data_IF_053968206152
#
_entry.id   IF_053968206152
#
_cell.length_a   1.000
_cell.length_b   1.000
_cell.length_c   1.000
_cell.angle_alpha   90.00
_cell.angle_beta   90.00
_cell.angle_gamma   90.00
#
_symmetry.space_group_name_H-M   'P 1'
#
loop_
_entity.id
_entity.type
_entity.pdbx_description
1 polymer ?
#
# COMPACT_ATOMS: atom_id res chain seq x y z
N UNK A 1 -4.69 -10.55 -51.24
CA UNK A 1 -4.90 -9.47 -50.41
C UNK A 1 -5.32 -9.80 -48.97
N UNK A 2 -3.36 -9.42 -48.22
CA UNK A 2 -4.30 -9.86 -46.48
C UNK A 2 -4.75 -8.61 -45.91
N UNK A 3 -6.45 -8.95 -45.49
CA UNK A 3 -7.00 -7.63 -44.49
C UNK A 3 -6.23 -7.60 -43.70
N UNK A 4 -6.54 -6.20 -43.51
CA UNK A 4 -5.48 -5.57 -42.13
C UNK A 4 -6.37 -6.61 -41.12
N UNK A 5 -5.95 -7.03 -40.40
CA UNK A 5 -6.73 -7.26 -38.90
C UNK A 5 -6.94 -5.98 -37.66
N UNK A 6 -6.09 -5.20 -37.72
CA UNK A 6 -6.19 -4.31 -36.92
C UNK A 6 -7.63 -3.82 -36.59
N UNK A 7 -8.63 -3.74 -37.98
CA UNK A 7 -9.84 -3.22 -37.58
C UNK A 7 -11.04 -4.10 -37.39
N UNK A 8 -10.81 -5.71 -36.70
CA UNK A 8 -12.38 -6.34 -36.30
C UNK A 8 -12.58 -5.92 -35.17
N UNK A 9 -13.57 -6.17 -34.66
CA UNK A 9 -14.79 -6.22 -33.16
C UNK A 9 -14.16 -7.08 -32.72
N UNK A 10 -13.88 -7.32 -31.18
CA UNK A 10 -13.15 -8.61 -30.52
C UNK A 10 -13.72 -9.64 -30.85
N UNK A 11 -15.44 -9.70 -30.92
CA UNK A 11 -16.59 -10.61 -31.36
C UNK A 11 -16.34 -11.03 -33.16
N UNK A 12 -16.17 -10.27 -33.99
CA UNK A 12 -15.70 -10.24 -35.37
C UNK A 12 -14.23 -11.17 -34.97
N UNK A 13 -13.25 -10.80 -34.37
CA UNK A 13 -12.24 -11.33 -34.23
C UNK A 13 -12.72 -12.91 -33.99
N UNK A 14 -13.18 -13.44 -32.84
CA UNK A 14 -13.56 -14.52 -32.22
C UNK A 14 -14.32 -15.12 -33.47
N UNK A 15 -15.25 -14.87 -34.14
CA UNK A 15 -16.13 -15.38 -35.32
C UNK A 15 -14.88 -15.57 -36.78
N UNK A 16 -14.01 -14.87 -37.02
CA UNK A 16 -13.04 -15.01 -37.57
C UNK A 16 -12.42 -16.19 -37.25
N UNK A 17 -11.87 -16.18 -36.44
CA UNK A 17 -10.93 -17.20 -35.78
C UNK A 17 -12.19 -18.47 -35.55
N UNK A 18 -13.41 -19.00 -35.05
CA UNK A 18 -13.60 -20.05 -34.93
C UNK A 18 -14.15 -20.29 -36.62
N UNK A 19 -14.47 -19.84 -37.36
CA UNK A 19 -14.68 -19.66 -38.92
C UNK A 19 -13.55 -20.70 -39.52
N UNK A 20 -12.23 -19.78 -39.30
CA UNK A 20 -11.12 -20.36 -40.08
C UNK A 20 -10.80 -21.80 -39.39
N UNK A 21 -10.95 -21.96 -38.41
CA UNK A 21 -10.63 -23.44 -37.58
C UNK A 21 -11.63 -24.40 -37.65
N UNK A 22 -13.08 -24.05 -37.49
CA UNK A 22 -14.27 -25.32 -38.09
C UNK A 22 -14.31 -25.35 -39.43
N UNK A 23 -13.65 -24.68 -40.18
CA UNK A 23 -13.62 -25.29 -41.74
C UNK A 23 -12.57 -26.32 -41.99
N UNK A 24 -11.95 -26.19 -41.49
CA UNK A 24 -9.91 -27.17 -41.88
C UNK A 24 -9.82 -28.34 -40.30
N UNK A 25 -10.22 -27.98 -39.53
CA UNK A 25 -9.65 -28.25 -38.10
C UNK A 25 -8.25 -27.89 -37.87
N UNK A 26 -8.31 -27.91 -36.44
CA UNK A 26 -7.18 -27.42 -35.52
C UNK A 26 -6.03 -27.48 -35.69
N UNK A 27 -5.60 -28.44 -36.28
CA UNK A 27 -4.20 -29.40 -36.19
C UNK A 27 -4.06 -29.19 -37.82
N UNK A 28 -4.87 -28.94 -39.04
CA UNK A 28 -4.13 -28.66 -40.11
C UNK A 28 -4.18 -27.46 -40.63
N UNK A 29 -5.14 -26.69 -40.13
CA UNK A 29 -5.07 -25.05 -39.85
C UNK A 29 -3.79 -24.73 -39.42
N UNK A 30 -3.18 -25.44 -38.11
CA UNK A 30 -1.96 -25.21 -37.65
C UNK A 30 -1.13 -25.59 -38.86
N UNK A 31 -0.92 -26.71 -39.13
CA UNK A 31 -0.06 -26.53 -40.87
C UNK A 31 -0.04 -25.75 -41.74
N UNK A 32 -1.70 -25.30 -42.04
CA UNK A 32 -1.55 -24.75 -43.96
C UNK A 32 -1.97 -23.37 -43.58
N UNK A 33 -2.02 -22.90 -42.82
CA UNK A 33 -2.78 -21.52 -42.33
C UNK A 33 -1.71 -20.59 -41.23
N UNK A 34 -0.10 -21.15 -40.77
CA UNK A 34 0.42 -20.33 -39.91
C UNK A 34 -0.46 -20.09 -38.70
N UNK A 35 -1.16 -20.76 -38.13
CA UNK A 35 -1.83 -20.17 -36.91
C UNK A 35 -1.04 -19.57 -36.15
N UNK A 36 0.57 -19.62 -35.87
CA UNK A 36 1.38 -18.88 -35.28
C UNK A 36 1.44 -17.28 -35.46
N UNK A 37 1.32 -16.81 -37.22
CA UNK A 37 1.09 -15.47 -37.46
C UNK A 37 -0.58 -15.09 -37.15
N UNK A 38 -1.49 -15.94 -36.49
CA UNK A 38 -2.45 -15.33 -36.16
C UNK A 38 -2.57 -15.19 -34.63
N UNK A 39 -2.05 -15.82 -34.18
CA UNK A 39 -1.78 -15.90 -32.45
C UNK A 39 -0.82 -14.28 -32.49
N UNK A 40 -0.20 -14.27 -33.28
CA UNK A 40 1.10 -13.39 -32.79
C UNK A 40 0.12 -12.02 -33.50
N UNK A 41 -0.90 -12.10 -34.62
CA UNK A 41 -1.45 -10.94 -35.10
C UNK A 41 -2.46 -10.52 -33.46
N UNK A 42 -3.08 -11.50 -33.52
CA UNK A 42 -4.11 -11.30 -31.79
C UNK A 42 -3.72 -10.48 -30.95
N UNK A 43 -2.57 -11.02 -30.96
CA UNK A 43 -1.34 -10.23 -29.42
C UNK A 43 -1.19 -8.47 -30.00
N UNK A 44 -0.88 -8.23 -31.14
CA UNK A 44 -1.03 -6.93 -31.94
C UNK A 44 -2.11 -6.03 -31.49
N UNK A 45 -3.70 -7.50 -32.54
CA UNK A 45 -5.30 -6.53 -32.41
C UNK A 45 -5.36 -5.91 -30.76
N UNK A 46 -4.72 -7.26 -29.83
CA UNK A 46 -5.35 -6.74 -28.52
C UNK A 46 -4.80 -5.46 -27.77
N UNK A 47 -3.59 -5.27 -28.09
CA UNK A 47 -2.29 -3.91 -28.00
C UNK A 47 -3.49 -2.55 -28.62
N UNK A 48 -3.90 -2.78 -29.09
CA UNK A 48 -4.34 -1.72 -30.32
C UNK A 48 -5.79 -0.99 -29.54
N UNK A 49 -6.65 -2.08 -29.61
CA UNK A 49 -7.83 -1.51 -28.89
C UNK A 49 -7.52 -1.33 -27.88
N UNK A 50 -6.74 -2.01 -27.09
CA UNK A 50 -5.99 -1.00 -25.69
C UNK A 50 -5.80 0.29 -25.55
N UNK A 51 -4.84 0.46 -26.32
CA UNK A 51 -4.01 1.62 -26.60
C UNK A 51 -5.15 3.11 -26.52
N UNK A 52 -6.17 2.52 -27.52
CA UNK A 52 -7.21 3.21 -28.17
C UNK A 52 -8.11 3.74 -27.14
N UNK A 53 -8.37 3.24 -25.79
CA UNK A 53 -9.93 2.89 -24.76
C UNK A 53 -9.26 4.15 -23.78
N UNK A 54 -8.20 5.47 -24.04
CA UNK A 54 -7.70 6.02 -23.15
C UNK A 54 -6.87 5.71 -21.88
N UNK A 55 -5.91 6.20 -21.59
CA UNK A 55 -4.65 5.42 -20.42
C UNK A 55 -4.97 6.58 -19.70
N UNK A 56 -6.10 7.71 -19.11
CA UNK A 56 -6.65 8.80 -18.10
C UNK A 56 -6.59 7.60 -16.49
N UNK A 57 -6.37 6.65 -16.67
CA UNK A 57 -6.34 5.38 -15.08
C UNK A 57 -5.06 4.71 -15.30
N UNK A 58 -4.61 5.30 -13.98
CA UNK A 58 -2.96 4.42 -13.91
C UNK A 58 -3.46 3.12 -13.59
N UNK A 59 -4.38 2.54 -13.33
CA UNK A 59 -5.10 1.37 -12.77
C UNK A 59 -6.36 0.80 -13.33
N UNK A 60 -5.87 0.50 -14.94
CA UNK A 60 -7.48 -0.86 -15.39
C UNK A 60 -7.44 -2.19 -15.21
N UNK A 61 -7.89 -2.53 -13.91
CA UNK A 61 -8.01 -3.74 -14.14
C UNK A 61 -8.40 -5.04 -14.86
N UNK A 62 -9.93 -4.07 -16.02
CA UNK A 62 -10.38 -4.25 -16.99
C UNK A 62 -9.41 -4.68 -18.28
N UNK A 63 -8.23 -3.93 -18.65
CA UNK A 63 -7.11 -4.21 -19.13
C UNK A 63 -6.87 -5.36 -18.99
N UNK A 64 -5.70 -6.26 -18.04
CA UNK A 64 -5.46 -7.34 -17.68
C UNK A 64 -6.56 -8.20 -17.91
N UNK A 65 -7.57 -8.15 -17.31
CA UNK A 65 -9.03 -9.15 -17.54
C UNK A 65 -8.93 -9.45 -18.52
N UNK A 66 -8.90 -8.41 -19.90
CA UNK A 66 -9.63 -8.58 -21.36
C UNK A 66 -8.20 -9.21 -21.84
N UNK A 67 -7.19 -9.20 -21.36
CA UNK A 67 -5.92 -10.13 -22.25
C UNK A 67 -5.87 -11.56 -21.49
N UNK A 68 -6.56 -11.77 -20.19
CA UNK A 68 -6.19 -12.68 -19.70
C UNK A 68 -7.71 -13.58 -20.24
N UNK A 69 -8.59 -13.23 -20.43
CA UNK A 69 -10.01 -13.58 -20.82
C UNK A 69 -9.66 -13.94 -22.29
N UNK A 70 -9.44 -13.20 -23.39
CA UNK A 70 -8.80 -13.67 -24.46
C UNK A 70 -7.87 -14.76 -24.76
N UNK A 71 -6.96 -14.94 -23.80
CA UNK A 71 -5.77 -15.46 -23.81
C UNK A 71 -6.60 -17.17 -23.59
N UNK A 72 -7.56 -16.81 -22.43
CA UNK A 72 -8.37 -18.07 -21.84
C UNK A 72 -9.30 -18.50 -22.94
N UNK A 73 -9.98 -17.71 -23.84
CA UNK A 73 -10.71 -18.04 -24.86
C UNK A 73 -10.16 -18.77 -26.02
N UNK A 74 -8.56 -18.26 -26.35
CA UNK A 74 -8.00 -19.02 -27.49
C UNK A 74 -7.44 -20.24 -27.05
N UNK A 75 -7.25 -20.70 -25.68
CA UNK A 75 -7.02 -22.10 -24.92
C UNK A 75 -8.39 -22.83 -24.63
N UNK A 76 -9.08 -22.09 -24.31
CA UNK A 76 -10.33 -22.78 -24.47
C UNK A 76 -11.59 -23.19 -25.57
N UNK A 77 -12.15 -22.56 -26.20
CA UNK A 77 -13.02 -22.28 -27.57
C UNK A 77 -12.38 -22.65 -28.60
N UNK A 78 -10.69 -22.52 -29.12
CA UNK A 78 -10.63 -23.40 -29.91
C UNK A 78 -9.93 -24.96 -29.37
N UNK A 79 -10.25 -25.34 -28.73
CA UNK A 79 -9.58 -26.67 -28.47
C UNK A 79 -8.36 -26.95 -28.82
N UNK A 80 -7.48 -26.19 -28.38
CA UNK A 80 -5.92 -26.30 -28.68
C UNK A 80 -5.32 -27.67 -27.89
N UNK A 81 -4.76 -28.15 -28.78
CA UNK A 81 -4.05 -29.61 -28.36
C UNK A 81 -3.32 -29.33 -27.04
N UNK A 82 -3.27 -30.57 -26.26
CA UNK A 82 -2.35 -29.88 -24.97
C UNK A 82 -0.92 -29.61 -25.44
N UNK A 83 -0.34 -30.11 -26.47
CA UNK A 83 1.25 -30.41 -26.54
C UNK A 83 1.42 -29.41 -27.87
N UNK A 84 0.29 -28.52 -28.07
CA UNK A 84 0.83 -26.88 -28.77
C UNK A 84 0.30 -25.96 -28.20
N UNK A 85 -0.04 -26.10 -26.64
CA UNK A 85 -0.64 -25.20 -26.07
C UNK A 85 0.33 -23.75 -25.03
N UNK A 86 1.99 -24.93 -25.28
CA UNK A 86 2.89 -24.18 -24.63
C UNK A 86 3.57 -23.51 -26.16
N UNK A 87 3.80 -23.32 -26.97
CA UNK A 87 3.97 -22.66 -28.39
C UNK A 87 3.03 -21.96 -28.13
N UNK A 88 1.15 -21.74 -28.62
CA UNK A 88 0.53 -20.34 -29.07
C UNK A 88 0.58 -19.67 -27.83
N UNK A 89 1.28 -19.73 -26.67
CA UNK A 89 1.28 -19.22 -25.71
C UNK A 89 1.90 -18.29 -25.63
N UNK A 90 3.73 -18.80 -26.36
CA UNK A 90 4.64 -17.93 -27.11
C UNK A 90 4.66 -17.56 -28.15
N UNK A 91 3.85 -17.51 -28.82
CA UNK A 91 3.43 -17.02 -30.39
C UNK A 91 2.58 -15.90 -29.77
N UNK A 92 1.95 -16.11 -28.89
CA UNK A 92 1.30 -14.48 -28.89
C UNK A 92 2.11 -13.93 -27.78
N UNK A 93 2.44 -14.19 -26.53
CA UNK A 93 3.75 -13.49 -26.03
C UNK A 93 4.60 -12.96 -26.92
N UNK A 94 4.78 -13.33 -27.79
CA UNK A 94 5.93 -12.56 -29.09
C UNK A 94 5.29 -11.67 -29.72
N UNK A 95 4.16 -11.92 -30.29
CA UNK A 95 2.73 -10.53 -30.77
C UNK A 95 2.72 -9.20 -29.43
N UNK A 96 2.72 -9.87 -28.51
CA UNK A 96 2.21 -8.67 -27.17
C UNK A 96 3.86 -8.52 -27.08
N UNK A 97 4.96 -8.94 -27.27
CA UNK A 97 6.21 -7.88 -26.83
C UNK A 97 6.63 -7.54 -28.00
N UNK A 98 6.69 -7.79 -29.04
CA UNK A 98 6.63 -6.83 -30.47
C UNK A 98 5.99 -5.51 -30.45
N UNK A 99 4.73 -5.29 -30.50
CA UNK A 99 4.08 -4.23 -30.68
C UNK A 99 4.35 -3.35 -28.98
N UNK A 100 4.87 -3.90 -27.82
CA UNK A 100 5.58 -2.90 -26.64
C UNK A 100 6.90 -2.27 -27.24
N UNK A 101 6.44 -1.59 -28.07
CA UNK A 101 6.96 0.09 -27.52
C UNK A 101 6.91 0.90 -26.38
N UNK A 102 6.92 0.57 -25.50
CA UNK A 102 7.50 1.42 -24.60
C UNK A 102 6.62 2.06 -23.45
N UNK A 103 5.50 1.81 -23.20
CA UNK A 103 4.81 2.66 -22.03
C UNK A 103 4.19 2.58 -21.03
N UNK A 104 2.77 1.46 -21.45
CA UNK A 104 1.51 1.25 -20.83
C UNK A 104 1.65 0.19 -20.00
N UNK A 105 1.79 -1.14 -20.53
CA UNK A 105 1.84 -2.44 -19.35
C UNK A 105 3.05 -2.10 -18.31
N UNK A 106 3.86 -1.43 -18.84
CA UNK A 106 5.93 -0.93 -18.56
C UNK A 106 5.59 0.28 -17.20
N UNK A 107 4.22 1.17 -18.12
CA UNK A 107 3.71 2.01 -16.63
C UNK A 107 3.08 1.59 -15.90
N UNK A 108 2.27 0.30 -16.20
CA UNK A 108 1.39 -0.83 -14.82
C UNK A 108 2.33 -1.30 -14.47
N UNK A 109 3.64 -2.03 -14.65
CA UNK A 109 4.01 -2.85 -13.97
C UNK A 109 5.44 -1.29 -13.39
N UNK A 110 5.37 -0.46 -13.49
CA UNK A 110 6.19 0.72 -12.90
C UNK A 110 7.44 0.51 -13.07
N UNK A 111 7.95 1.82 -14.43
CA UNK A 111 9.24 1.99 -14.75
C UNK A 111 9.86 1.24 -16.24
N UNK A 112 10.71 1.58 -16.97
CA UNK A 112 11.59 0.55 -17.69
C UNK A 112 13.14 1.70 -16.92
N UNK A 113 14.45 0.67 -17.12
CA UNK A 113 15.21 1.49 -17.23
C UNK A 113 15.76 1.65 -18.29
N UNK A 114 16.22 2.77 -18.61
CA UNK A 114 17.31 3.63 -19.78
C UNK A 114 18.73 2.95 -20.51
N UNK A 115 18.49 1.25 -19.99
CA UNK A 115 19.62 0.52 -20.82
C UNK A 115 19.11 -1.14 -21.70
N UNK A 116 19.40 -1.05 -22.37
CA UNK A 116 19.29 -2.28 -23.32
C UNK A 116 18.95 -3.40 -23.13
N UNK A 117 17.60 -3.23 -23.23
CA UNK A 117 16.67 -4.57 -21.99
C UNK A 117 17.46 -6.02 -22.63
N UNK A 118 17.65 -6.73 -22.14
CA UNK A 118 17.59 -8.40 -22.27
C UNK A 118 16.80 -9.09 -23.37
N UNK A 119 16.73 -9.39 -24.67
CA UNK A 119 15.49 -9.46 -25.61
C UNK A 119 14.40 -10.54 -25.27
N UNK A 120 14.77 -11.38 -24.14
CA UNK A 120 13.70 -11.55 -23.26
C UNK A 120 12.68 -11.34 -22.15
N UNK A 121 13.00 -9.77 -21.80
CA UNK A 121 12.84 -9.50 -20.82
C UNK A 121 10.75 -9.06 -21.37
N UNK A 122 10.53 -8.33 -22.78
CA UNK A 122 9.32 -8.06 -23.24
C UNK A 122 8.29 -9.21 -23.03
N UNK A 123 9.34 -10.38 -23.74
CA UNK A 123 8.50 -11.57 -23.84
C UNK A 123 7.61 -12.29 -22.02
N UNK A 124 9.03 -11.67 -21.23
CA UNK A 124 8.74 -11.98 -19.43
C UNK A 124 7.25 -11.02 -18.72
N UNK A 125 7.18 -9.98 -19.36
CA UNK A 125 6.32 -9.13 -19.09
C UNK A 125 4.82 -9.49 -19.78
N UNK A 126 4.87 -10.02 -20.94
CA UNK A 126 3.61 -10.59 -21.70
C UNK A 126 3.43 -11.54 -20.87
N UNK A 127 3.73 -12.74 -20.60
CA UNK A 127 3.52 -14.28 -19.80
C UNK A 127 2.81 -13.69 -18.84
N UNK A 128 3.44 -12.78 -17.91
CA UNK A 128 2.60 -12.24 -16.33
C UNK A 128 1.57 -11.90 -16.86
N UNK A 129 1.47 -11.19 -17.87
CA UNK A 129 0.52 -10.06 -18.23
C UNK A 129 -0.85 -11.48 -18.75
N UNK A 130 -0.46 -12.23 -19.10
CA UNK A 130 -1.55 -13.35 -19.67
C UNK A 130 -1.89 -14.58 -18.30
N UNK A 131 -1.16 -14.34 -17.40
CA UNK A 131 -0.65 -15.65 -16.09
C UNK A 131 -0.20 -16.49 -16.75
N UNK A 132 0.37 -16.71 -17.98
CA UNK A 132 1.60 -18.12 -18.59
C UNK A 132 2.50 -18.41 -17.51
N UNK A 133 2.28 -19.04 -16.12
CA UNK A 133 3.54 -19.18 -15.06
C UNK A 133 4.34 -20.35 -15.29
N UNK A 134 3.94 -21.24 -16.54
CA UNK A 134 4.96 -21.95 -16.72
C UNK A 134 6.03 -21.51 -17.63
N UNK A 135 5.32 -19.85 -18.75
CA UNK A 135 6.55 -19.49 -19.83
C UNK A 135 7.49 -18.72 -19.18
N UNK A 136 6.72 -17.97 -17.60
CA UNK A 136 7.38 -17.16 -16.95
C UNK A 136 8.36 -17.33 -16.17
N UNK A 137 8.03 -18.90 -16.01
CA UNK A 137 9.43 -19.63 -15.52
C UNK A 137 10.37 -19.75 -16.24
N UNK A 138 10.38 -20.53 -17.54
CA UNK A 138 11.45 -20.91 -18.13
C UNK A 138 12.08 -18.68 -18.53
N UNK A 139 11.34 -18.20 -19.11
CA UNK A 139 11.70 -16.66 -19.13
C UNK A 139 12.60 -16.28 -18.18
N UNK A 140 12.17 -16.45 -16.83
CA UNK A 140 13.01 -15.87 -15.71
C UNK A 140 14.56 -16.82 -15.75
N UNK A 141 14.23 -17.81 -15.72
CA UNK A 141 15.89 -18.77 -15.47
C UNK A 141 16.87 -18.46 -16.40
N UNK A 142 16.30 -18.24 -18.32
CA UNK A 142 17.17 -17.29 -18.60
C UNK A 142 17.46 -15.86 -18.66
N UNK A 143 16.33 -15.31 -18.64
CA UNK A 143 17.44 -14.14 -17.70
C UNK A 143 17.88 -13.83 -16.57
N UNK A 144 18.04 -14.72 -15.54
CA UNK A 144 18.85 -14.70 -14.66
C UNK A 144 20.02 -15.32 -14.77
N UNK A 145 20.28 -16.56 -15.38
CA UNK A 145 21.46 -16.63 -15.35
C UNK A 145 22.72 -16.26 -16.64
N UNK A 146 22.12 -14.98 -16.99
CA UNK A 146 22.99 -14.08 -17.44
C UNK A 146 23.37 -12.95 -16.05
N UNK A 147 23.93 -13.58 -14.99
CA UNK A 147 24.42 -13.01 -13.91
C UNK A 147 24.76 -11.33 -13.94
N UNK A 148 24.30 -10.28 -14.68
CA UNK A 148 24.69 -9.02 -15.24
C UNK A 148 23.65 -8.26 -15.13
N UNK A 149 22.72 -8.52 -15.03
CA UNK A 149 21.54 -7.50 -15.55
C UNK A 149 20.51 -7.76 -14.11
N UNK A 150 20.20 -6.45 -14.26
CA UNK A 150 19.53 -5.61 -13.12
C UNK A 150 17.98 -5.67 -13.49
N UNK A 151 16.65 -6.17 -13.20
CA UNK A 151 15.70 -6.46 -13.47
C UNK A 151 14.97 -5.30 -13.71
N UNK A 152 14.08 -4.64 -14.80
CA UNK A 152 13.83 -3.66 -15.54
C UNK A 152 12.53 -3.05 -14.31
N UNK A 153 11.98 -4.14 -13.89
CA UNK A 153 10.67 -4.03 -13.11
C UNK A 153 11.07 -4.71 -11.58
N UNK A 154 9.57 -4.23 -10.82
CA UNK A 154 9.46 -5.35 -9.99
C UNK A 154 8.85 -6.69 -9.55
N UNK A 155 9.18 -7.80 -10.18
CA UNK A 155 8.26 -8.80 -10.44
C UNK A 155 7.25 -9.32 -9.07
N UNK A 156 7.95 -8.81 -8.02
CA UNK A 156 7.25 -9.20 -7.08
C UNK A 156 6.03 -8.41 -6.23
N UNK A 157 6.13 -6.89 -6.89
CA UNK A 157 5.20 -6.04 -7.03
C UNK A 157 3.77 -6.66 -7.98
N UNK A 158 4.44 -7.11 -8.95
CA UNK A 158 3.24 -7.32 -9.91
C UNK A 158 2.29 -8.58 -9.21
N UNK A 159 3.19 -9.50 -8.78
CA UNK A 159 2.57 -10.60 -8.07
C UNK A 159 1.82 -10.44 -7.00
N UNK A 160 2.02 -9.61 -6.22
CA UNK A 160 1.05 -8.67 -5.13
C UNK A 160 0.13 -7.90 -5.46
N UNK A 161 -0.09 -7.07 -6.16
CA UNK A 161 -0.83 -6.01 -7.19
C UNK A 161 -2.01 -6.89 -7.73
N UNK A 162 -1.60 -7.87 -7.99
CA UNK A 162 -2.59 -9.01 -9.44
C UNK A 162 -2.58 -9.97 -8.32
N UNK A 163 -2.89 -10.00 -7.02
CA UNK A 163 -3.05 -11.31 -5.90
C UNK A 163 -2.97 -12.61 -6.84
N UNK A 164 -1.66 -12.71 -7.20
CA UNK A 164 -1.30 -13.82 -8.24
C UNK A 164 -0.06 -15.01 -7.45
N UNK A 165 -1.08 -15.41 -6.04
CA UNK A 165 -0.14 -16.25 -5.36
C UNK A 165 0.59 -17.84 -5.99
N UNK A 166 0.20 -17.91 -7.56
CA UNK A 166 1.00 -19.11 -8.02
C UNK A 166 2.27 -18.02 -8.31
N UNK A 167 2.00 -17.08 -9.13
CA UNK A 167 3.17 -16.13 -9.66
C UNK A 167 4.45 -16.03 -8.03
N UNK A 168 3.63 -15.07 -7.02
CA UNK A 168 4.12 -15.10 -5.63
C UNK A 168 5.11 -16.33 -5.43
N UNK A 169 4.54 -17.35 -5.29
CA UNK A 169 5.50 -18.49 -4.35
C UNK A 169 6.49 -18.82 -5.24
N UNK A 170 6.34 -19.25 -6.66
CA UNK A 170 7.33 -19.45 -7.75
C UNK A 170 8.60 -18.48 -7.70
N UNK A 171 8.50 -16.91 -7.63
CA UNK A 171 9.18 -15.82 -7.67
C UNK A 171 10.05 -16.12 -6.40
N UNK A 172 9.31 -16.59 -4.74
CA UNK A 172 9.49 -16.78 -3.58
C UNK A 172 10.89 -18.07 -4.30
N UNK A 173 10.52 -19.16 -4.38
CA UNK A 173 11.18 -20.22 -4.50
C UNK A 173 12.51 -19.74 -5.44
N UNK A 174 12.60 -19.49 -6.23
CA UNK A 174 13.21 -18.89 -7.06
C UNK A 174 14.69 -17.52 -6.32
N UNK A 175 13.46 -16.50 -5.39
CA UNK A 175 14.82 -15.90 -4.74
C UNK A 175 15.25 -16.81 -3.72
N UNK A 176 14.48 -18.41 -3.07
CA UNK A 176 15.11 -18.86 -1.79
C UNK A 176 16.30 -20.16 -2.57
N UNK A 177 16.34 -20.29 -3.74
CA UNK A 177 17.14 -20.81 -4.21
C UNK A 177 18.76 -20.73 -4.62
N UNK A 178 18.60 -19.11 -4.13
CA UNK A 178 20.26 -18.66 -4.20
C UNK A 178 20.35 -18.54 -2.77
N UNK A 179 22.11 -18.96 -2.94
CA UNK A 179 22.48 -18.88 -1.16
C UNK A 179 23.30 -18.10 -1.31
N UNK A 180 23.84 -17.43 0.02
CA UNK A 180 25.15 -16.81 0.49
C UNK A 180 25.20 -15.31 -0.01
N UNK A 181 26.29 -14.68 -0.97
CA UNK A 181 25.68 -13.08 -1.71
C UNK A 181 25.18 -13.11 -2.71
N UNK A 182 24.79 -14.06 -3.25
CA UNK A 182 23.85 -14.51 -4.63
C UNK A 182 22.14 -13.84 -3.94
N UNK A 183 22.36 -14.37 -2.87
CA UNK A 183 21.33 -14.39 -1.77
C UNK A 183 20.46 -12.49 -1.53
N UNK A 184 21.44 -12.88 -1.25
CA UNK A 184 21.62 -11.06 -0.94
C UNK A 184 21.34 -9.77 -1.89
N UNK A 185 22.01 -10.17 -2.53
CA UNK A 185 21.67 -9.43 -4.19
C UNK A 185 20.58 -9.75 -4.42
N UNK A 186 20.16 -10.95 -5.05
CA UNK A 186 18.82 -11.60 -5.22
C UNK A 186 17.05 -10.23 -4.61
N UNK A 187 17.55 -10.48 -3.01
CA UNK A 187 16.50 -9.74 -2.32
C UNK A 187 16.57 -7.79 -2.57
N UNK A 188 18.04 -7.61 -2.98
CA UNK A 188 17.86 -6.41 -3.27
C UNK A 188 17.35 -6.02 -4.49
N UNK A 189 17.46 -6.97 -5.95
CA UNK A 189 17.17 -6.96 -7.43
C UNK A 189 15.60 -7.19 -7.16
N UNK A 190 14.90 -7.99 -5.99
CA UNK A 190 13.50 -8.08 -5.97
C UNK A 190 12.83 -7.17 -5.03
N UNK A 191 13.59 -6.00 -5.17
CA UNK A 191 13.35 -4.99 -4.03
C UNK A 191 12.22 -5.68 -2.36
N UNK A 192 12.63 -6.56 -2.08
CA UNK A 192 11.84 -7.50 -0.82
C UNK A 192 11.62 -6.51 -0.01
N UNK A 193 12.72 -5.40 0.37
CA UNK A 193 11.53 -4.31 1.47
C UNK A 193 10.73 -3.82 1.15
N UNK A 194 10.59 -3.54 -0.20
CA UNK A 194 9.63 -2.47 -0.81
C UNK A 194 8.19 -3.45 -0.77
N UNK A 195 7.99 -4.77 -1.09
CA UNK A 195 7.28 -5.35 -1.36
C UNK A 195 6.70 -5.88 0.01
N UNK A 196 7.57 -6.22 1.07
CA UNK A 196 6.94 -6.66 2.58
C UNK A 196 5.79 -5.01 2.53
N UNK A 197 6.43 -4.00 2.39
CA UNK A 197 5.58 -2.53 2.43
C UNK A 197 4.14 -3.12 1.87
N UNK A 198 4.48 -3.29 0.32
CA UNK A 198 3.19 -3.51 -0.11
C UNK A 198 1.74 -4.69 -0.19
N UNK A 199 3.09 -6.12 0.94
CA UNK A 199 2.00 -6.56 1.51
C UNK A 199 1.30 -6.38 2.51
N UNK A 200 2.04 -5.47 3.17
CA UNK A 200 1.44 -4.64 4.65
C UNK A 200 0.16 -4.48 4.38
N UNK A 201 0.39 -3.53 2.76
CA UNK A 201 -0.65 -2.06 2.66
C UNK A 201 -1.88 -2.88 2.09
N UNK A 202 -1.48 -3.95 1.37
CA UNK A 202 -2.61 -4.99 0.44
C UNK A 202 -3.38 -6.30 1.46
N UNK A 203 -2.64 -6.15 2.87
CA UNK A 203 -3.67 -7.01 4.01
C UNK A 203 -3.34 -8.19 3.72
N UNK A 204 -2.38 -9.06 3.19
CA UNK A 204 -1.78 -10.30 3.07
C UNK A 204 -0.83 -10.56 3.78
N UNK A 205 -1.37 -11.42 4.80
CA UNK A 205 -0.65 -11.44 6.26
C UNK A 205 0.33 -12.91 5.37
N UNK A 206 0.21 -13.85 4.85
CA UNK A 206 1.13 -15.06 4.50
C UNK A 206 1.78 -14.46 3.98
N UNK A 207 1.58 -13.66 2.66
CA UNK A 207 2.73 -13.53 1.98
C UNK A 207 3.44 -12.47 2.36
N UNK A 208 3.06 -11.58 3.42
CA UNK A 208 4.40 -10.86 4.38
C UNK A 208 4.82 -11.96 5.30
N UNK A 209 4.40 -12.79 5.52
CA UNK A 209 5.26 -13.49 6.84
C UNK A 209 6.64 -14.00 5.89
N UNK A 210 6.23 -14.84 4.77
CA UNK A 210 7.36 -15.48 3.67
C UNK A 210 8.11 -14.13 3.46
N UNK A 211 7.47 -13.35 2.98
CA UNK A 211 8.90 -12.17 2.79
C UNK A 211 9.96 -11.58 3.52
N UNK A 212 9.02 -11.46 5.47
CA UNK A 212 9.83 -10.94 6.39
C UNK A 212 10.97 -12.26 6.67
N UNK A 213 10.53 -13.67 7.05
CA UNK A 213 11.09 -14.70 6.99
C UNK A 213 12.55 -14.92 6.07
N UNK A 214 11.95 -14.50 4.71
CA UNK A 214 12.57 -14.81 3.65
C UNK A 214 14.54 -13.26 3.65
N UNK A 215 13.74 -12.27 4.31
CA UNK A 215 14.69 -11.00 4.82
C UNK A 215 15.39 -11.28 5.70
N UNK A 216 15.09 -12.09 6.44
CA UNK A 216 15.45 -12.54 7.69
C UNK A 216 16.46 -13.74 7.72
N UNK A 217 16.82 -14.24 6.59
CA UNK A 217 17.30 -15.59 6.29
C UNK A 217 18.78 -14.78 5.83
N UNK A 218 18.91 -13.76 5.66
CA UNK A 218 19.92 -12.67 5.66
C UNK A 218 21.24 -12.74 6.55
N UNK A 219 22.14 -12.40 6.61
CA UNK A 219 23.10 -12.27 7.77
C UNK A 219 23.23 -10.70 8.21
N UNK A 220 22.88 -10.02 7.43
CA UNK A 220 22.58 -8.58 7.29
C UNK A 220 21.10 -8.49 7.82
N UNK A 221 20.43 -8.44 9.27
CA UNK A 221 19.21 -8.55 9.74
C UNK A 221 18.72 -7.11 9.57
N UNK A 222 17.50 -6.73 8.99
CA UNK A 222 16.67 -5.39 9.03
C UNK A 222 16.80 -4.62 10.06
N UNK A 223 17.33 -3.39 9.41
CA UNK A 223 17.56 -2.23 10.60
C UNK A 223 16.37 -1.65 11.34
N UNK A 224 16.12 -0.86 12.47
CA UNK A 224 15.79 -0.68 13.28
C UNK A 224 14.80 0.48 12.44
N UNK A 225 15.47 1.01 11.53
CA UNK A 225 14.44 1.67 11.30
C UNK A 225 12.89 1.30 10.30
N UNK A 226 13.78 -0.03 9.20
CA UNK A 226 12.63 -0.44 8.78
C UNK A 226 11.83 -1.44 8.78
N UNK A 227 12.13 -1.91 9.95
CA UNK A 227 11.32 -2.55 11.01
C UNK A 227 9.96 -1.64 11.44
N UNK A 228 10.31 -0.32 11.90
CA UNK A 228 9.34 0.66 12.42
C UNK A 228 8.64 0.79 10.68
N UNK A 229 9.36 1.26 9.91
CA UNK A 229 8.42 1.33 8.78
C UNK A 229 7.42 0.44 8.19
N UNK A 230 7.61 -0.78 8.27
CA UNK A 230 6.84 -1.79 7.91
C UNK A 230 5.47 -1.28 8.61
N UNK A 231 5.36 -1.50 10.27
CA UNK A 231 4.65 -1.48 11.29
C UNK A 231 3.55 -0.17 10.80
N UNK A 232 4.68 1.02 10.87
CA UNK A 232 3.90 2.10 10.49
C UNK A 232 2.95 2.44 9.44
N UNK A 233 3.33 1.19 8.18
CA UNK A 233 2.52 1.02 7.13
C UNK A 233 1.49 0.04 7.63
N UNK A 234 1.70 -1.34 8.39
CA UNK A 234 0.38 -1.46 8.72
C UNK A 234 -0.46 -0.95 9.66
N UNK A 235 -0.05 0.29 10.34
CA UNK A 235 -1.36 1.01 11.18
C UNK A 235 -1.85 1.98 10.29
N UNK A 236 -1.18 2.19 9.00
CA UNK A 236 -2.15 3.00 8.26
C UNK A 236 -2.91 2.86 7.20
N UNK A 237 -2.91 0.97 7.37
CA UNK A 237 -4.60 0.34 6.99
C UNK A 237 -5.35 0.84 8.13
N UNK A 238 -5.43 1.04 9.01
CA UNK A 238 -6.05 0.94 10.36
C UNK A 238 -6.81 -0.24 10.33
N UNK A 239 -6.10 -1.22 10.01
CA UNK A 239 -7.09 -2.60 10.40
C UNK A 239 -6.05 -2.96 11.50
N UNK A 240 -6.78 -2.90 13.13
CA UNK A 240 -6.43 -2.96 14.46
C UNK A 240 -6.27 -4.47 14.79
N UNK A 241 -7.13 -5.78 13.61
CA UNK A 241 -6.96 -7.35 14.22
C UNK A 241 -5.85 -7.26 13.38
N UNK A 242 -5.61 -6.93 11.80
CA UNK A 242 -4.33 -6.82 10.97
C UNK A 242 -3.10 -6.74 12.10
N UNK A 243 -3.16 -5.67 12.66
CA UNK A 243 -2.11 -4.77 13.23
C UNK A 243 -1.95 -5.91 14.42
N UNK A 244 -2.59 -6.35 15.55
CA UNK A 244 -2.27 -7.38 16.30
C UNK A 244 -2.01 -8.32 15.77
N UNK A 245 -2.45 -9.22 15.46
CA UNK A 245 -1.37 -10.32 14.49
C UNK A 245 -0.56 -10.54 13.80
N UNK A 246 -0.27 -9.59 13.33
CA UNK A 246 1.10 -9.02 12.68
C UNK A 246 2.24 -8.91 14.08
N UNK A 247 1.52 -8.36 15.22
CA UNK A 247 2.46 -7.56 16.17
C UNK A 247 2.69 -9.55 17.06
N UNK A 248 1.68 -10.53 17.12
CA UNK A 248 1.72 -11.89 17.58
C UNK A 248 2.54 -12.42 17.00
N UNK A 249 2.75 -12.37 15.38
CA UNK A 249 3.47 -12.89 14.72
C UNK A 249 5.15 -12.37 15.18
N UNK A 250 5.40 -11.60 14.99
CA UNK A 250 7.15 -10.86 15.12
C UNK A 250 6.98 -9.94 16.28
N UNK A 251 6.85 -10.25 17.65
CA UNK A 251 7.07 -9.59 19.13
C UNK A 251 8.15 -8.95 19.13
N UNK A 252 9.03 -8.89 18.35
CA UNK A 252 10.97 -8.42 18.94
C UNK A 252 10.67 -7.10 17.72
N UNK A 253 10.45 -7.31 17.03
CA UNK A 253 10.11 -6.29 16.38
C UNK A 253 9.13 -5.01 16.74
N UNK A 254 7.94 -5.77 16.83
CA UNK A 254 6.72 -4.76 17.05
C UNK A 254 7.20 -3.84 18.46
N UNK A 255 7.69 -4.49 19.91
CA UNK A 255 7.41 -4.30 20.66
C UNK A 255 8.51 -2.75 20.52
N UNK A 256 9.87 -2.67 20.00
CA UNK A 256 10.37 -1.96 19.68
C UNK A 256 9.71 -0.51 18.65
N UNK A 257 9.10 -0.67 17.87
CA UNK A 257 8.70 0.05 16.97
C UNK A 257 7.28 0.65 17.66
N UNK A 258 6.47 0.25 18.55
CA UNK A 258 5.31 0.73 19.35
C UNK A 258 5.84 1.66 20.12
N UNK A 259 6.93 1.33 20.81
CA UNK A 259 7.58 2.44 22.02
C UNK A 259 7.87 3.38 20.91
N UNK A 260 8.19 3.65 19.95
CA UNK A 260 8.08 4.71 18.78
C UNK A 260 7.30 5.63 18.79
N UNK A 261 7.69 7.27 18.91
CA UNK A 261 6.43 8.27 19.41
C UNK A 261 5.56 8.14 18.37
N UNK A 262 6.14 8.14 17.00
CA UNK A 262 5.88 7.77 15.64
C UNK A 262 4.53 6.49 15.49
N UNK A 263 4.50 5.72 15.89
CA UNK A 263 3.48 5.01 16.25
C UNK A 263 2.34 6.18 16.21
N UNK A 264 2.14 6.50 18.11
CA UNK A 264 1.58 7.06 18.70
C UNK A 264 0.99 8.48 17.96
N UNK A 265 1.67 8.71 17.14
CA UNK A 265 1.47 9.80 16.22
C UNK A 265 0.74 9.25 15.27
N UNK A 266 1.12 8.58 14.57
CA UNK A 266 0.18 7.84 13.49
C UNK A 266 -1.59 7.34 14.00
N UNK A 267 -1.44 6.65 14.80
CA UNK A 267 -2.70 5.90 15.88
C UNK A 267 -3.52 7.48 15.91
N UNK A 268 -2.94 8.42 16.63
CA UNK A 268 -3.76 9.76 16.63
C UNK A 268 -4.79 10.46 15.30
N UNK A 269 -3.62 10.22 14.24
CA UNK A 269 -3.92 10.86 13.33
C UNK A 269 -5.31 10.22 12.65
N UNK A 270 -5.16 8.57 12.52
CA UNK A 270 -6.03 7.76 12.28
C UNK A 270 -7.40 7.93 13.08
N UNK A 271 -7.18 8.28 14.01
CA UNK A 271 -8.91 8.59 14.92
C UNK A 271 -9.58 7.14 15.51
N UNK A 272 -7.84 6.55 15.48
CA UNK A 272 -8.55 4.60 16.30
C UNK A 272 -7.94 4.81 17.71
N UNK A 273 -9.18 4.60 18.69
CA UNK A 273 -8.93 4.65 19.96
C UNK A 273 -8.44 3.36 20.36
N UNK A 274 -8.82 2.08 19.42
CA UNK A 274 -7.98 0.70 19.65
C UNK A 274 -6.81 0.71 19.16
N UNK A 275 -6.71 1.29 17.82
CA UNK A 275 -5.22 1.14 18.13
C UNK A 275 -4.37 2.13 18.84
N UNK A 276 -4.40 3.08 19.80
CA UNK A 276 -3.86 3.45 20.94
C UNK A 276 -3.91 2.67 21.92
N UNK A 277 -5.23 2.14 22.81
CA UNK A 277 -4.95 1.06 23.73
C UNK A 277 -4.15 0.06 22.76
N UNK A 278 -4.36 -0.95 22.00
CA UNK A 278 -2.98 -1.72 21.71
C UNK A 278 -1.97 -1.99 21.83
N UNK A 279 -1.71 -0.33 21.14
CA UNK A 279 0.07 0.33 21.47
C UNK A 279 0.53 0.23 22.86
N UNK A 280 -0.50 1.08 23.11
CA UNK A 280 -0.31 0.94 24.96
C UNK A 280 -0.05 -0.30 25.65
N UNK A 281 -0.72 -1.34 25.80
CA UNK A 281 -1.16 -2.40 25.91
C UNK A 281 0.62 -2.98 25.40
N UNK A 282 0.26 -2.82 24.33
CA UNK A 282 1.80 -4.19 23.67
C UNK A 282 3.02 -3.55 23.52
N UNK A 283 3.18 -2.01 23.51
CA UNK A 283 4.06 -1.34 23.93
C UNK A 283 4.53 -1.20 25.06
N UNK A 284 3.96 -0.90 26.08
CA UNK A 284 4.44 -0.67 27.49
C UNK A 284 4.82 0.59 27.58
N UNK A 285 3.70 1.29 27.02
CA UNK A 285 3.75 3.06 26.83
C UNK A 285 3.51 3.58 28.20
N UNK A 286 4.18 4.34 28.96
CA UNK A 286 3.65 5.56 29.87
C UNK A 286 3.98 6.84 29.40
N UNK A 287 2.49 7.04 29.04
CA UNK A 287 2.23 8.43 28.57
C UNK A 287 2.22 9.75 30.08
N UNK A 288 2.70 9.39 30.82
CA UNK A 288 2.86 10.34 31.95
C UNK A 288 4.50 10.65 31.86
N UNK A 289 5.30 10.04 31.65
CA UNK A 289 7.07 10.41 31.56
C UNK A 289 7.70 10.55 30.09
N UNK A 290 8.49 11.03 30.00
CA UNK A 290 9.72 11.33 29.06
C UNK A 290 9.48 12.20 27.64
N UNK A 291 9.16 11.14 26.31
CA UNK A 291 9.42 11.57 25.44
C UNK A 291 7.72 11.37 24.70
N UNK A 292 6.49 11.11 25.48
CA UNK A 292 5.15 11.12 24.89
C UNK A 292 4.49 11.96 25.72
N UNK A 293 4.98 12.66 26.94
CA UNK A 293 4.44 13.81 27.81
C UNK A 293 3.48 14.48 27.12
N UNK A 294 3.86 15.32 26.00
CA UNK A 294 3.02 16.14 25.57
C UNK A 294 2.00 15.85 23.79
N UNK A 295 3.17 15.43 23.29
CA UNK A 295 2.99 15.24 21.63
C UNK A 295 1.68 14.55 21.56
N UNK A 296 1.33 13.27 21.72
CA UNK A 296 0.14 12.86 21.51
C UNK A 296 -1.04 13.28 21.76
N UNK A 297 -1.13 13.99 22.88
CA UNK A 297 -2.26 14.65 23.09
C UNK A 297 -2.60 15.38 22.60
N UNK A 298 -1.70 16.44 22.32
CA UNK A 298 -1.43 17.60 21.29
C UNK A 298 -1.79 17.35 19.74
N UNK A 299 -1.81 16.10 19.16
CA UNK A 299 -2.13 15.65 17.81
C UNK A 299 -3.80 14.83 18.09
N UNK A 300 -4.01 14.22 19.15
CA UNK A 300 -4.92 13.84 19.31
C UNK A 300 -6.29 15.15 19.08
N UNK A 301 -5.91 16.08 20.11
CA UNK A 301 -6.73 17.56 19.89
C UNK A 301 -7.46 17.70 18.37
N UNK A 302 -5.96 18.03 18.14
CA UNK A 302 -6.02 18.49 16.39
C UNK A 302 -6.38 17.89 15.70
N UNK A 303 -6.69 16.78 15.67
CA UNK A 303 -7.72 15.71 15.07
C UNK A 303 -9.24 15.70 15.65
N UNK A 304 -9.47 15.66 16.64
CA UNK A 304 -10.45 16.55 17.33
C UNK A 304 -11.39 14.88 17.59
N UNK A 305 -10.68 14.06 17.75
CA UNK A 305 -11.31 12.63 18.03
C UNK A 305 -11.33 12.24 19.92
N UNK A 306 -12.60 12.81 20.26
CA UNK A 306 -13.01 12.60 21.69
C UNK A 306 -12.40 11.45 22.47
N UNK A 307 -12.43 10.03 21.44
CA UNK A 307 -12.53 8.98 22.26
C UNK A 307 -11.15 8.43 22.37
N UNK A 308 -10.07 9.17 21.13
CA UNK A 308 -8.65 9.28 21.19
C UNK A 308 -8.34 9.86 22.24
N UNK A 309 -8.83 11.04 22.47
CA UNK A 309 -7.99 12.04 23.50
C UNK A 309 -8.68 11.27 24.86
N UNK A 310 -9.76 10.68 25.09
CA UNK A 310 -10.00 9.71 26.09
C UNK A 310 -9.04 8.61 26.40
N UNK A 311 -8.60 7.63 25.44
CA UNK A 311 -8.02 7.00 25.57
C UNK A 311 -6.17 6.97 25.27
N UNK A 312 -5.90 8.24 25.27
CA UNK A 312 -4.35 8.81 25.86
C UNK A 312 -4.91 9.34 27.33
N UNK A 313 -5.95 10.26 27.68
CA UNK A 313 -6.07 10.68 29.10
C UNK A 313 -5.99 9.36 30.17
N UNK A 314 -6.89 8.43 29.84
CA UNK A 314 -7.29 7.33 30.41
C UNK A 314 -5.93 6.47 30.54
N UNK A 315 -5.13 6.55 30.22
CA UNK A 315 -3.54 6.14 29.62
C UNK A 315 -2.50 6.71 30.66
N UNK A 316 -3.04 8.18 31.42
CA UNK A 316 -2.05 8.52 32.35
C UNK A 316 -1.29 9.96 31.56
N UNK A 317 -1.80 10.52 30.41
CA UNK A 317 -1.37 11.83 29.63
C UNK A 317 -1.78 13.11 30.48
N UNK A 318 -0.73 13.79 31.17
CA UNK A 318 -1.12 14.73 31.65
C UNK A 318 -1.94 16.24 31.01
N UNK A 319 -3.23 16.32 31.19
CA UNK A 319 -4.17 16.95 30.14
C UNK A 319 -3.63 18.77 30.36
N UNK A 320 -2.77 18.84 31.73
CA UNK A 320 -2.38 20.15 31.37
C UNK A 320 -1.23 20.29 31.30
N UNK A 321 -0.34 19.55 30.82
CA UNK A 321 0.78 19.68 30.07
C UNK A 321 0.99 20.69 29.30
N UNK A 322 1.96 21.61 29.45
CA UNK A 322 2.33 22.72 28.75
C UNK A 322 3.27 22.43 27.12
N UNK A 323 3.26 22.95 25.89
CA UNK A 323 3.69 22.81 24.94
C UNK A 323 4.01 23.61 24.13
N UNK A 324 5.23 23.87 23.38
CA UNK A 324 5.46 24.99 22.55
C UNK A 324 4.73 25.16 21.15
N UNK A 325 4.03 25.98 21.07
CA UNK A 325 2.94 26.72 19.97
C UNK A 325 3.95 27.63 19.04
N UNK A 326 4.42 26.78 17.56
CA UNK A 326 4.37 27.87 16.51
C UNK A 326 3.62 29.04 16.03
N UNK A 327 2.42 28.95 16.46
CA UNK A 327 1.22 30.07 16.36
C UNK A 327 1.36 31.02 17.25
N UNK A 328 1.87 30.58 18.27
CA UNK A 328 2.12 31.72 19.03
C UNK A 328 3.94 31.68 19.75
N UNK A 329 4.89 32.38 18.98
CA UNK A 329 5.74 32.44 19.68
C UNK A 329 6.32 32.44 21.09
N UNK A 330 6.67 32.24 22.00
CA UNK A 330 7.27 32.43 23.14
C UNK A 330 6.08 31.98 24.05
N UNK A 331 5.14 31.37 24.25
CA UNK A 331 3.99 31.09 25.66
C UNK A 331 3.65 29.23 25.29
N UNK A 332 4.45 28.55 26.21
CA UNK A 332 4.05 27.37 26.59
C UNK A 332 2.29 27.25 26.34
N UNK A 333 1.70 26.83 25.81
CA UNK A 333 0.21 26.58 25.77
C UNK A 333 -0.04 25.34 26.32
N UNK A 334 -0.75 25.11 27.02
CA UNK A 334 -1.93 23.92 27.48
C UNK A 334 -2.27 23.51 26.19
N UNK A 335 -3.09 21.70 25.70
CA UNK A 335 -3.63 21.39 25.09
C UNK A 335 -5.08 22.23 25.08
N UNK A 336 -5.58 22.63 25.98
CA UNK A 336 -7.06 23.01 25.85
C UNK A 336 -6.88 24.70 25.53
N UNK A 337 -5.62 25.38 25.36
CA UNK A 337 -5.54 26.54 24.82
C UNK A 337 -5.32 26.25 22.99
N UNK A 338 -4.47 25.46 22.91
CA UNK A 338 -4.67 24.67 21.34
C UNK A 338 -5.67 24.48 21.16
N UNK A 339 -6.58 23.44 21.78
CA UNK A 339 -8.11 23.26 20.76
C UNK A 339 -8.94 24.94 20.61
N UNK A 340 -8.60 25.62 21.89
CA UNK A 340 -9.05 27.14 21.31
C UNK A 340 -8.32 28.13 20.09
N UNK A 341 -7.09 27.96 20.06
CA UNK A 341 -6.61 29.04 19.09
C UNK A 341 -6.88 27.99 17.93
N UNK A 342 -7.45 26.52 17.77
CA UNK A 342 -7.67 26.24 16.42
C UNK A 342 -8.81 26.36 16.20
N UNK A 343 -9.97 26.54 16.81
CA UNK A 343 -11.53 26.46 16.65
C UNK A 343 -12.05 25.36 16.86
N UNK A 344 -11.22 23.96 17.00
CA UNK A 344 -11.95 23.05 17.20
C UNK A 344 -13.00 22.57 17.84
N UNK A 345 -13.69 21.85 17.54
CA UNK A 345 -15.39 21.26 18.05
C UNK A 345 -15.06 21.57 19.42
N UNK A 346 -16.57 22.34 19.98
CA UNK A 346 -16.67 22.65 21.56
C UNK A 346 -16.65 21.73 22.21
N UNK A 347 -16.85 20.21 22.03
CA UNK A 347 -17.52 19.24 22.28
C UNK A 347 -15.66 18.49 22.91
N UNK A 348 -15.21 19.21 22.36
CA UNK A 348 -13.47 18.62 22.64
C UNK A 348 -13.30 19.40 23.83
N UNK A 349 -13.37 21.03 23.57
CA UNK A 349 -12.93 21.64 25.04
C UNK A 349 -13.53 21.51 25.71
N UNK A 350 -14.92 21.34 26.14
CA UNK A 350 -15.83 20.82 26.85
C UNK A 350 -15.49 19.07 27.75
N UNK A 351 -15.08 18.08 26.87
CA UNK A 351 -14.40 16.98 27.07
C UNK A 351 -12.79 17.07 27.92
N UNK A 352 -11.97 17.93 27.44
CA UNK A 352 -10.78 18.66 28.28
C UNK A 352 -11.24 18.98 29.90
N UNK A 353 -12.02 19.76 29.47
CA UNK A 353 -12.05 20.67 30.70
C UNK A 353 -13.11 19.24 31.93
N UNK A 354 -13.78 18.65 31.28
CA UNK A 354 -14.39 17.85 32.32
C UNK A 354 -13.53 16.41 32.79
N UNK A 355 -12.63 16.50 32.14
CA UNK A 355 -10.93 15.50 32.01
C UNK A 355 -10.27 15.69 33.25
N UNK A 356 -10.57 17.42 33.37
CA UNK A 356 -9.79 18.32 34.50
C UNK A 356 -8.34 19.08 33.67
N UNK A 357 -8.54 19.82 32.66
CA UNK A 357 -8.17 20.44 31.50
C UNK A 357 -8.18 21.78 33.03
N UNK A 358 -6.98 22.61 32.85
CA UNK A 358 -6.75 23.61 33.45
C UNK A 358 -7.06 25.27 32.26
N UNK A 359 -7.47 25.93 32.88
CA UNK A 359 -7.80 27.12 31.95
C UNK A 359 -7.09 28.10 32.16
N UNK A 360 -5.74 29.16 31.51
CA UNK A 360 -5.28 30.68 32.07
C UNK A 360 -6.17 31.29 32.80
N UNK A 361 -6.12 31.87 33.15
CA UNK A 361 -6.57 33.30 33.96
C UNK A 361 -7.15 34.00 32.80
N UNK A 362 -8.08 34.88 32.39
CA UNK A 362 -9.14 35.21 31.79
C UNK A 362 -8.64 36.15 30.72
N UNK A 363 -7.70 37.37 31.65
CA UNK A 363 -7.01 38.52 31.65
C UNK A 363 -5.61 38.06 30.93
N UNK A 364 -4.91 36.91 30.70
CA UNK A 364 -3.89 36.52 29.91
C UNK A 364 -4.42 35.67 28.57
N UNK A 365 -5.88 36.12 27.89
CA UNK A 365 -6.37 35.58 26.87
C UNK A 365 -5.86 36.45 25.69
N UNK A 366 -5.11 36.20 24.70
CA UNK A 366 -5.26 37.25 23.46
C UNK A 366 -6.96 37.70 22.93
N UNK A 367 -6.84 38.74 22.87
CA UNK A 367 -8.02 39.65 22.22
C UNK A 367 -8.22 39.44 20.74
N UNK A 368 -8.63 38.14 20.62
CA UNK A 368 -8.52 37.49 19.55
C UNK A 368 -9.96 37.15 19.42
N UNK A 369 -10.64 37.07 18.00
CA UNK A 369 -11.84 36.48 17.86
C UNK A 369 -12.22 35.22 18.33
N UNK A 370 -11.32 34.35 18.40
CA UNK A 370 -11.08 32.55 19.03
C UNK A 370 -11.47 33.10 20.37
N UNK A 371 -10.97 33.60 21.24
CA UNK A 371 -10.92 33.75 22.70
C UNK A 371 -12.12 34.20 23.13
N UNK A 372 -12.89 35.28 22.43
CA UNK A 372 -13.33 35.82 22.86
C UNK A 372 -15.58 35.03 22.23
N UNK A 373 -14.70 34.05 21.21
CA UNK A 373 -16.21 33.19 20.50
C UNK A 373 -16.09 32.16 22.19
N UNK A 374 -14.82 31.89 22.60
CA UNK A 374 -14.66 30.63 23.35
C UNK A 374 -15.63 31.39 24.91
N UNK A 375 -15.17 32.72 25.24
CA UNK A 375 -15.12 33.39 26.02
C UNK A 375 -17.06 33.07 26.45
N UNK A 376 -17.64 33.68 25.23
CA UNK A 376 -19.30 34.01 24.97
C UNK A 376 -19.56 32.23 25.45
N UNK A 377 -18.97 31.30 24.46
CA UNK A 377 -19.72 30.04 25.34
C UNK A 377 -19.86 29.37 26.56
N UNK A 378 -18.50 29.41 27.43
CA UNK A 378 -17.98 29.83 28.73
C UNK A 378 -19.16 30.14 29.40
N UNK A 379 -19.69 31.44 28.95
CA UNK A 379 -20.31 32.51 29.76
C UNK A 379 -22.09 31.80 29.74
N UNK A 380 -22.25 30.96 28.48
CA UNK A 380 -23.34 30.60 28.01
C UNK A 380 -23.31 29.49 29.04
N UNK A 381 -22.48 28.87 29.08
CA UNK A 381 -22.78 26.86 29.81
C UNK A 381 -22.67 27.66 31.35
N UNK A 382 -21.60 28.59 31.52
CA UNK A 382 -22.25 28.85 33.50
C UNK A 382 -23.12 29.56 33.26
N UNK A 383 -23.74 30.09 32.93
CA UNK A 383 -25.42 30.18 32.87
C UNK A 383 -26.08 29.41 33.13
N UNK A 384 -25.95 28.48 32.16
CA UNK A 384 -26.65 27.29 32.64
C UNK A 384 -26.52 26.34 33.96
N UNK A 385 -25.41 26.50 34.20
CA UNK A 385 -24.92 25.43 35.12
C UNK A 385 -25.41 26.06 36.96
N UNK A 386 -25.37 27.44 36.67
CA UNK A 386 -25.52 28.07 37.77
C UNK A 386 -24.94 28.08 39.51
N UNK A 387 -24.30 28.92 39.82
CA UNK A 387 -23.21 29.35 40.82
C UNK A 387 -22.28 27.96 41.36
N UNK A 388 -22.20 27.15 40.87
CA UNK A 388 -21.05 25.72 41.30
C UNK A 388 -19.99 25.97 39.87
N UNK A 389 -19.48 27.39 40.10
CA UNK A 389 -18.36 27.62 39.20
C UNK A 389 -16.76 27.40 39.92
N UNK A 390 -16.70 26.38 39.83
CA UNK A 390 -14.69 25.81 40.19
C UNK A 390 -14.26 27.97 40.48
N UNK A 391 -13.77 28.23 41.51
CA UNK A 391 -13.29 29.44 41.91
C UNK A 391 -11.95 29.82 40.89
N UNK A 392 -11.89 29.81 39.72
CA UNK A 392 -11.01 29.64 38.77
C UNK A 392 -9.89 30.78 39.12
N UNK A 393 -10.40 32.13 39.63
CA UNK A 393 -9.14 32.97 40.55
C UNK A 393 -9.84 33.61 41.58
N UNK A 394 -9.28 33.24 43.01
CA UNK A 394 -9.38 33.99 43.69
C UNK A 394 -7.79 34.62 44.19
N UNK A 395 -7.00 33.90 44.35
CA UNK A 395 -5.84 33.97 44.57
C UNK A 395 -4.67 33.00 43.98
N UNK A 396 -3.51 33.93 43.76
CA UNK A 396 -2.41 33.12 43.48
C UNK A 396 -1.76 32.77 44.67
N UNK A 397 -0.84 31.60 44.37
CA UNK A 397 0.31 31.64 45.83
C UNK A 397 1.22 31.82 45.48
N UNK A 398 2.15 33.08 46.19
CA UNK A 398 3.25 33.71 45.71
C UNK A 398 4.15 32.64 44.89
#
# INVERSE_FOLDING_TARGET
>A
MAFPLPDLPPELFSNVIHELVADIGIAEAWKQLKLHDSFHKAGEYLFYQVVRARPESESNPHLLNLVRRLASYLHEELEVPEHLQHQTTQDLCEGLSKTFLAAPLVRFLRTPPSWLPHPNIFHLCASISIGAHDLTRDLLTQVTTTHQFKLPFNLLEAAIKLHDETLFYFLMSHIEAYSGLNREQAITQFKVDTNISLSIFSRNLDQTKRLIQLRNSIRRKANATQTRQWIITAMDTNDVTFVQTFANMFPVMTRRAFKHIMALIRACKSGSADMINLLIREGDLDLAKGRYRTLPLAIAVRHGNTEVIGAIIDAGADVNQRLECKQQPRTLVTVAELAVIRQTDLEIIDYLISRGADLPHMAFWPGTKEYELFREMLLKKHKAIGDQVPAWSKTWPG
#
